data_IF_117072261622
#
_entry.id   IF_117072261622
#
_cell.length_a   1.000
_cell.length_b   1.000
_cell.length_c   1.000
_cell.angle_alpha   90.00
_cell.angle_beta   90.00
_cell.angle_gamma   90.00
#
_symmetry.space_group_name_H-M   'P 1'
#
loop_
_entity.id
_entity.type
_entity.pdbx_description
1 polymer ?
#
# COMPACT_ATOMS: atom_id res chain seq x y z
N UNK A 1 9.51 16.71 -9.85
CA UNK A 1 9.29 16.46 -8.43
C UNK A 1 10.15 15.15 -8.32
N UNK A 2 10.82 14.42 -7.89
CA UNK A 2 10.73 12.95 -7.48
C UNK A 2 10.08 12.59 -6.43
N UNK A 3 8.66 12.28 -6.57
CA UNK A 3 7.77 11.66 -5.05
C UNK A 3 8.23 10.07 -5.06
N UNK A 4 9.35 9.81 -4.36
CA UNK A 4 9.58 8.40 -3.75
C UNK A 4 8.08 8.12 -3.13
N UNK A 5 7.02 7.40 -3.93
CA UNK A 5 5.39 7.11 -3.21
C UNK A 5 5.85 5.54 -2.00
N UNK A 6 5.61 6.24 -1.00
CA UNK A 6 5.76 5.10 0.18
C UNK A 6 4.27 4.82 0.38
N UNK A 7 3.73 3.79 -0.11
CA UNK A 7 2.31 3.26 0.47
C UNK A 7 2.85 1.93 1.29
N UNK A 8 1.81 1.83 2.52
CA UNK A 8 2.17 0.60 3.46
C UNK A 8 1.06 -0.41 3.70
N UNK A 9 1.03 -1.70 3.49
CA UNK A 9 0.21 -2.10 3.80
C UNK A 9 -0.11 -2.10 5.63
N UNK A 10 -1.47 -1.71 6.18
CA UNK A 10 -1.83 -1.52 7.60
C UNK A 10 -2.38 -2.55 7.92
N UNK A 11 -2.02 -2.80 9.30
CA UNK A 11 -3.50 -4.43 10.15
C UNK A 11 -3.26 -3.02 11.13
N UNK A 12 -4.94 -3.02 11.67
CA UNK A 12 -5.23 -2.53 13.26
C UNK A 12 -4.26 -0.88 13.23
N UNK A 13 -3.89 -0.24 11.95
CA UNK A 13 -3.23 1.17 12.16
C UNK A 13 -1.75 0.45 12.47
N UNK A 14 -0.92 -0.71 12.47
CA UNK A 14 0.17 -0.89 12.33
C UNK A 14 0.83 -1.03 10.83
N UNK A 15 1.86 -0.51 10.37
CA UNK A 15 2.50 -0.86 9.08
C UNK A 15 3.43 -2.29 9.20
N UNK A 16 2.92 -3.69 8.42
CA UNK A 16 3.43 -5.15 8.35
C UNK A 16 3.49 -4.80 6.48
N UNK A 17 3.83 -3.95 5.84
CA UNK A 17 4.86 -4.01 4.54
C UNK A 17 5.11 -2.62 4.41
N UNK A 18 5.94 -2.26 3.75
CA UNK A 18 5.99 -1.29 2.65
C UNK A 18 5.78 -1.52 1.37
N UNK A 19 5.40 -0.85 0.47
CA UNK A 19 5.37 -0.97 -1.03
C UNK A 19 6.14 0.25 -1.79
N UNK A 20 7.19 0.39 -2.52
CA UNK A 20 7.65 1.07 -2.86
C UNK A 20 7.30 1.14 -4.05
N UNK A 21 7.19 2.80 -4.79
CA UNK A 21 7.18 2.74 -5.85
C UNK A 21 7.68 4.16 -6.74
N UNK A 22 8.70 4.36 -7.68
CA UNK A 22 9.25 5.64 -7.85
C UNK A 22 9.14 5.87 -9.13
N UNK A 23 7.73 6.66 -8.94
CA UNK A 23 7.15 7.26 -9.94
C UNK A 23 7.54 8.88 -10.41
N UNK A 24 7.74 8.78 -11.51
CA UNK A 24 7.91 10.23 -12.00
C UNK A 24 7.10 11.21 -12.46
N UNK A 25 6.85 12.44 -12.83
CA UNK A 25 5.39 13.15 -13.70
C UNK A 25 5.54 12.57 -15.11
N UNK A 26 6.12 11.63 -15.49
CA UNK A 26 6.27 11.18 -16.93
C UNK A 26 6.02 10.10 -17.35
N UNK A 27 6.56 8.92 -15.89
CA UNK A 27 6.74 7.33 -16.16
C UNK A 27 5.69 7.16 -14.89
N UNK A 28 4.15 6.36 -15.02
CA UNK A 28 3.97 5.52 -13.75
C UNK A 28 4.60 4.35 -13.70
N UNK A 29 5.34 4.15 -12.40
CA UNK A 29 5.82 3.39 -11.79
C UNK A 29 5.11 2.63 -10.59
N UNK A 30 4.80 1.05 -10.84
CA UNK A 30 4.12 -0.09 -9.88
C UNK A 30 5.05 -0.44 -8.81
N UNK A 31 4.22 -0.29 -7.40
CA UNK A 31 5.12 -1.03 -6.42
C UNK A 31 3.75 -1.86 -6.20
N UNK A 32 4.21 -3.49 -6.03
CA UNK A 32 3.47 -4.28 -5.71
C UNK A 32 3.90 -5.01 -4.26
N UNK A 33 3.27 -5.51 -3.44
CA UNK A 33 3.61 -6.19 -2.02
C UNK A 33 2.31 -7.02 -1.85
N UNK A 34 2.67 -8.43 -0.98
CA UNK A 34 1.60 -9.62 -0.73
C UNK A 34 2.05 -9.72 0.32
N UNK A 35 1.50 -9.66 1.43
CA UNK A 35 1.75 -10.36 2.76
C UNK A 35 0.43 -11.52 3.64
N UNK A 36 0.97 -12.64 4.09
CA UNK A 36 0.23 -13.26 4.82
C UNK A 36 0.59 -13.01 6.71
N UNK A 37 -1.06 -12.20 6.91
CA UNK A 37 -1.12 -12.33 8.06
C UNK A 37 -2.11 -13.23 9.01
N UNK A 38 -2.33 -12.97 10.02
CA UNK A 38 -3.38 -13.77 11.14
C UNK A 38 -4.19 -12.64 11.65
N UNK A 39 -5.74 -13.21 11.24
CA UNK A 39 -6.72 -12.31 11.41
C UNK A 39 -7.65 -12.68 12.45
N UNK A 40 -8.25 -11.76 13.22
CA UNK A 40 -9.32 -12.46 14.19
C UNK A 40 -10.23 -11.27 13.63
N UNK A 41 -11.81 -11.77 14.05
CA UNK A 41 -12.89 -10.81 13.52
C UNK A 41 -12.64 -9.38 14.70
N UNK A 42 -13.04 -8.61 13.31
CA UNK A 42 -12.95 -7.18 14.14
C UNK A 42 -11.50 -6.30 13.54
N UNK A 43 -10.75 -7.14 13.02
CA UNK A 43 -9.53 -6.37 12.33
C UNK A 43 -9.53 -5.42 11.28
N UNK A 44 -8.69 -4.74 11.14
CA UNK A 44 -8.59 -3.85 9.76
C UNK A 44 -7.49 -3.67 8.77
N UNK A 45 -7.90 -4.03 7.69
CA UNK A 45 -6.60 -3.80 6.63
C UNK A 45 -6.87 -2.92 5.73
N UNK A 46 -5.81 -2.22 5.68
CA UNK A 46 -5.62 -1.14 4.28
C UNK A 46 -4.49 -1.06 3.72
N UNK A 47 -4.47 0.02 3.06
CA UNK A 47 -3.42 0.33 2.33
C UNK A 47 -3.27 1.80 2.42
N UNK A 48 -2.03 2.43 2.91
CA UNK A 48 -1.87 3.76 3.31
C UNK A 48 -0.81 4.55 2.77
N UNK A 49 -1.08 5.72 2.38
CA UNK A 49 0.24 6.58 1.97
C UNK A 49 0.97 6.62 3.44
N UNK A 50 2.11 6.36 3.47
CA UNK A 50 2.77 6.96 4.20
C UNK A 50 4.00 8.01 4.35
N UNK A 51 4.09 8.69 3.28
CA UNK A 51 4.91 9.99 3.20
C UNK A 51 4.19 11.51 3.55
N UNK A 52 5.24 12.00 4.88
CA UNK A 52 4.75 13.18 5.10
C UNK A 52 4.65 14.63 4.71
N UNK A 53 4.87 14.39 3.22
CA UNK A 53 5.03 15.59 2.29
C UNK A 53 4.07 15.37 0.86
N UNK A 54 2.38 15.58 1.78
CA UNK A 54 1.97 15.68 0.95
C UNK A 54 1.58 14.86 -0.96
N UNK A 55 2.55 14.15 -0.96
CA UNK A 55 2.41 13.09 -2.34
C UNK A 55 1.01 12.31 -1.83
N UNK A 56 0.25 12.76 -2.43
CA UNK A 56 -1.25 12.30 -2.82
C UNK A 56 -0.68 10.59 -2.93
N UNK A 57 -1.74 9.70 -2.48
CA UNK A 57 -1.62 8.96 -3.60
C UNK A 57 -2.27 9.03 -5.01
N UNK A 58 -1.63 9.43 -5.44
CA UNK A 58 -2.64 9.59 -6.83
C UNK A 58 -2.97 8.18 -7.84
N UNK A 59 -3.84 7.27 -6.75
CA UNK A 59 -4.40 6.80 -7.72
C UNK A 59 -5.05 6.47 -8.62
N UNK A 60 -4.47 7.45 -9.58
CA UNK A 60 -5.11 8.09 -10.66
C UNK A 60 -4.36 6.88 -11.76
N UNK A 61 -5.40 5.68 -11.83
CA UNK A 61 -5.41 4.58 -13.05
C UNK A 61 -4.86 3.34 -12.22
N UNK A 62 -4.75 2.24 -12.38
CA UNK A 62 -4.46 0.68 -12.10
C UNK A 62 -4.46 0.17 -11.32
N UNK A 63 -4.32 1.01 -9.77
CA UNK A 63 -4.22 0.19 -8.70
C UNK A 63 -4.90 -0.47 -8.05
N UNK A 64 -4.16 -1.86 -7.55
CA UNK A 64 -5.39 -2.66 -6.95
C UNK A 64 -5.10 -3.32 -5.71
N UNK A 65 -6.02 -3.87 -4.65
CA UNK A 65 -5.56 -4.08 -3.34
C UNK A 65 -7.17 -5.35 -3.63
N UNK A 66 -6.54 -6.77 -2.97
CA UNK A 66 -7.43 -7.29 -3.27
C UNK A 66 -6.82 -8.49 -2.26
N UNK A 67 -7.03 -9.72 -1.18
CA UNK A 67 -7.54 -10.30 -0.01
C UNK A 67 -8.23 -11.55 -0.23
N UNK A 68 -8.34 -12.81 0.64
CA UNK A 68 -9.05 -13.94 0.85
C UNK A 68 -8.51 -14.30 1.96
N UNK A 69 -9.78 -15.14 2.68
CA UNK A 69 -9.21 -16.03 4.46
C UNK A 69 -8.94 -17.13 3.65
N UNK A 70 -7.94 -17.55 3.81
CA UNK A 70 -7.61 -18.86 3.75
C UNK A 70 -6.99 -19.58 4.79
N UNK A 71 -7.22 -21.35 4.98
CA UNK A 71 -6.71 -21.63 6.24
C UNK A 71 -5.52 -22.42 5.82
N UNK A 72 -4.28 -22.27 6.87
CA UNK A 72 -3.23 -22.71 6.48
C UNK A 72 -3.34 -24.46 6.26
#
# INVERSE_FOLDING_TARGET
MNGEAHDAIVHNGNVVAIIYGHGDNVRHDQGSQTVIINMITGDDVAVKNIDFADDSILGDFYSSFSGYIFKL
#
